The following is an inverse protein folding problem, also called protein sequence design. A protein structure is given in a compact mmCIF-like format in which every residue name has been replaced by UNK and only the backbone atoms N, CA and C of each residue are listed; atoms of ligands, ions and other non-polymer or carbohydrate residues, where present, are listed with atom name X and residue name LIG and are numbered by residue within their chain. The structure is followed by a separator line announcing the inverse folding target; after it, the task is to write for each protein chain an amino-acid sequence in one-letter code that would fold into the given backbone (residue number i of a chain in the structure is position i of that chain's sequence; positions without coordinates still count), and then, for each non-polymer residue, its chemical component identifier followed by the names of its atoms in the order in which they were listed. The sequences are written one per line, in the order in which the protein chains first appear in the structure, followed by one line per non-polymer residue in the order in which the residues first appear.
data_IF_634050847320
#
_entry.id   IF_634050847320
#
_cell.length_a   1.000
_cell.length_b   1.000
_cell.length_c   1.000
_cell.angle_alpha   90.00
_cell.angle_beta   90.00
_cell.angle_gamma   90.00
#
_symmetry.space_group_name_H-M   'P 1'
#
loop_
_entity.id
_entity.type
_entity.pdbx_description
1 polymer ?
#
# COMPACT_ATOMS: atom_id res chain seq x y z
N UNK A 1 19.54 -20.18 -22.86
CA UNK A 1 17.79 -19.44 -22.68
C UNK A 1 17.34 -19.84 -21.13
N UNK A 2 17.44 -19.15 -20.20
CA UNK A 2 16.81 -19.33 -18.30
C UNK A 2 15.22 -18.95 -18.69
N UNK A 3 14.71 -20.37 -18.95
CA UNK A 3 12.82 -19.97 -19.02
C UNK A 3 12.69 -19.50 -17.46
N UNK A 4 12.48 -17.89 -17.58
CA UNK A 4 11.71 -17.73 -16.12
C UNK A 4 10.78 -18.38 -15.77
N UNK A 5 10.30 -19.79 -15.01
CA UNK A 5 9.35 -20.38 -14.05
C UNK A 5 8.24 -19.20 -13.64
N UNK A 6 7.23 -19.16 -14.12
CA UNK A 6 6.45 -17.85 -13.48
C UNK A 6 5.43 -18.49 -12.59
N UNK A 7 5.09 -18.11 -11.40
CA UNK A 7 4.50 -18.84 -10.34
C UNK A 7 2.95 -18.70 -10.91
N UNK A 8 2.29 -19.86 -10.79
CA UNK A 8 0.73 -19.98 -10.85
C UNK A 8 0.28 -19.17 -10.77
N UNK A 9 0.46 -18.43 -9.86
CA UNK A 9 -0.45 -17.61 -9.19
C UNK A 9 -0.94 -16.13 -9.48
N UNK A 10 -1.86 -15.87 -9.45
CA UNK A 10 -2.14 -14.69 -10.56
C UNK A 10 -2.98 -13.79 -9.06
N UNK A 11 -2.63 -12.54 -9.17
CA UNK A 11 -3.05 -11.65 -8.96
C UNK A 11 -4.11 -10.51 -9.40
N UNK A 12 -5.20 -10.16 -9.14
CA UNK A 12 -6.42 -9.67 -9.65
C UNK A 12 -6.22 -8.12 -8.66
N UNK A 13 -6.34 -7.20 -9.04
CA UNK A 13 -6.04 -5.89 -8.73
C UNK A 13 -6.76 -4.47 -9.39
N UNK A 14 -7.19 -3.48 -8.82
CA UNK A 14 -7.47 -2.15 -9.29
C UNK A 14 -7.04 -1.13 -9.75
N UNK A 15 -6.52 -0.90 -10.77
CA UNK A 15 -5.27 0.43 -11.47
C UNK A 15 -5.32 1.17 -10.35
N UNK A 16 -6.06 1.97 -9.97
CA UNK A 16 -6.17 3.07 -9.16
C UNK A 16 -6.42 2.68 -7.30
N UNK A 17 -5.89 1.70 -6.84
CA UNK A 17 -6.05 1.69 -5.60
C UNK A 17 -4.53 1.08 -4.85
N UNK A 18 -4.05 1.98 -3.99
CA UNK A 18 -2.53 2.17 -3.48
C UNK A 18 -2.86 0.57 -2.66
N UNK A 19 -3.61 -0.14 -1.87
CA UNK A 19 -3.12 -0.97 -1.47
C UNK A 19 -2.94 -2.63 -2.65
N UNK A 20 -3.44 -1.99 -3.72
CA UNK A 20 -3.07 -3.00 -4.74
C UNK A 20 -1.07 -3.12 -5.49
N UNK A 21 -1.45 -1.19 -5.45
CA UNK A 21 0.19 -1.08 -5.61
C UNK A 21 1.28 -1.69 -4.46
N UNK A 22 0.34 -1.58 -3.46
CA UNK A 22 1.69 -2.20 -2.40
C UNK A 22 1.86 -3.72 -1.88
N UNK A 23 0.62 -4.49 -2.33
CA UNK A 23 0.79 -5.85 -3.17
C UNK A 23 1.51 -5.86 -4.01
N UNK A 24 1.66 -5.19 -4.83
CA UNK A 24 3.09 -5.49 -6.47
C UNK A 24 4.40 -5.00 -6.06
N UNK A 25 4.05 -3.48 -5.20
CA UNK A 25 5.72 -3.67 -4.55
C UNK A 25 6.22 -4.68 -3.98
N UNK A 26 5.38 -5.29 -2.74
CA UNK A 26 5.96 -6.13 -2.40
C UNK A 26 6.55 -7.47 -3.37
N UNK A 27 5.54 -7.83 -4.14
CA UNK A 27 6.40 -8.59 -5.33
C UNK A 27 7.55 -8.33 -5.83
N UNK A 28 7.84 -7.32 -6.04
CA UNK A 28 9.29 -7.24 -6.43
C UNK A 28 10.31 -7.21 -6.01
N UNK A 29 10.25 -7.52 -4.53
CA UNK A 29 11.21 -8.37 -3.31
C UNK A 29 11.35 -10.18 -3.68
N UNK A 30 10.11 -10.45 -4.22
CA UNK A 30 9.98 -12.10 -4.12
C UNK A 30 10.79 -12.57 -5.63
N UNK A 31 11.55 -13.52 -5.68
CA UNK A 31 12.37 -13.93 -6.74
C UNK A 31 11.07 -14.43 -8.19
N UNK A 32 9.76 -14.98 -7.74
CA UNK A 32 8.65 -15.16 -8.55
C UNK A 32 7.67 -14.71 -8.25
N UNK A 33 7.45 -13.64 -8.98
CA UNK A 33 6.17 -13.10 -8.35
C UNK A 33 4.91 -13.81 -9.34
N UNK A 34 3.69 -13.71 -8.80
CA UNK A 34 2.29 -13.71 -9.58
C UNK A 34 2.34 -12.97 -10.73
N UNK A 35 1.34 -13.64 -11.65
CA UNK A 35 0.86 -13.37 -12.63
C UNK A 35 0.08 -11.76 -12.15
N UNK A 36 0.31 -10.58 -12.63
CA UNK A 36 -0.76 -9.37 -12.22
C UNK A 36 -1.56 -9.16 -13.02
N UNK A 37 -2.88 -9.37 -12.77
CA UNK A 37 -4.00 -8.61 -13.54
C UNK A 37 -4.27 -7.16 -13.04
N UNK A 38 -4.22 -6.23 -14.05
CA UNK A 38 -4.88 -4.76 -13.01
C UNK A 38 -6.10 -4.65 -13.89
N UNK A 39 -7.22 -4.06 -12.84
CA UNK A 39 -8.63 -3.83 -13.67
C UNK A 39 -9.50 -2.29 -13.50
N UNK A 40 -10.05 -1.11 -14.25
CA UNK A 40 -10.54 -0.25 -14.09
C UNK A 40 -11.22 -0.43 -13.24
N UNK A 41 -12.29 -1.50 -12.76
CA UNK A 41 -13.72 -1.56 -12.21
C UNK A 41 -13.41 -3.27 -11.80
N UNK A 42 -14.24 -3.32 -10.92
CA UNK A 42 -14.08 -4.58 -10.36
C UNK A 42 -15.26 -5.58 -11.50
N UNK A 43 -15.06 -6.56 -11.51
CA UNK A 43 -16.01 -7.56 -12.68
C UNK A 43 -16.51 -8.62 -11.67
N UNK A 44 -17.87 -8.39 -11.87
CA UNK A 44 -19.03 -9.03 -10.82
C UNK A 44 -18.66 -10.18 -11.29
N UNK A 45 -18.52 -10.92 -12.27
CA UNK A 45 -18.10 -12.38 -12.48
C UNK A 45 -17.39 -12.88 -12.12
N UNK A 46 -15.74 -12.12 -12.02
CA UNK A 46 -14.57 -12.44 -11.47
C UNK A 46 -14.91 -12.67 -9.64
N UNK A 47 -15.75 -11.59 -9.50
CA UNK A 47 -15.70 -11.60 -8.28
C UNK A 47 -16.33 -12.52 -7.13
N UNK A 48 -17.33 -13.16 -8.23
CA UNK A 48 -18.21 -14.66 -7.82
C UNK A 48 -17.66 -15.89 -7.26
N UNK A 49 -16.11 -15.88 -7.53
CA UNK A 49 -14.99 -16.76 -7.56
C UNK A 49 -14.45 -16.82 -6.02
N UNK A 50 -14.47 -15.44 -5.72
CA UNK A 50 -14.09 -14.91 -4.58
C UNK A 50 -14.83 -15.07 -2.86
N UNK A 51 -14.43 -15.70 -1.62
CA UNK A 51 -15.32 -15.71 -0.32
C UNK A 51 -16.30 -14.74 -0.60
N UNK A 52 -15.40 -13.56 -0.49
CA UNK A 52 -15.79 -12.23 0.39
C UNK A 52 -16.14 -11.32 -0.77
N UNK A 53 -16.56 -11.38 -2.05
CA UNK A 53 -16.62 -10.56 -3.51
C UNK A 53 -15.55 -9.56 -3.31
N UNK A 54 -14.92 -9.33 -2.77
CA UNK A 54 -14.19 -8.12 -3.09
C UNK A 54 -13.02 -8.24 -3.82
N UNK A 55 -11.79 -6.87 -3.77
CA UNK A 55 -10.76 -7.06 -4.46
C UNK A 55 -9.77 -6.48 -3.50
N UNK A 56 -8.60 -6.59 -3.33
CA UNK A 56 -7.84 -7.33 -4.23
C UNK A 56 -7.83 -8.57 -3.69
N UNK A 57 -7.50 -9.43 -4.68
CA UNK A 57 -7.67 -11.38 -4.55
C UNK A 57 -6.41 -11.69 -5.58
N UNK A 58 -5.92 -12.61 -4.89
CA UNK A 58 -5.10 -13.76 -5.50
C UNK A 58 -5.75 -14.94 -5.58
N UNK A 59 -5.72 -15.51 -6.85
CA UNK A 59 -6.06 -16.79 -7.00
C UNK A 59 -4.31 -18.04 -6.84
N UNK A 60 -4.34 -18.79 -5.81
CA UNK A 60 -3.17 -19.97 -5.86
C UNK A 60 -3.88 -20.86 -6.15
N UNK A 61 -3.89 -21.54 -7.35
CA UNK A 61 -4.26 -23.28 -8.19
C UNK A 61 -5.77 -23.20 -7.56
N UNK A 62 -6.58 -23.32 -6.92
CA UNK A 62 -7.86 -23.71 -6.83
C UNK A 62 -8.69 -22.43 -5.36
N UNK A 63 -7.71 -21.81 -4.87
CA UNK A 63 -7.83 -21.59 -3.73
C UNK A 63 -8.26 -19.76 -3.92
N UNK A 64 -8.69 -19.10 -3.42
CA UNK A 64 -8.47 -17.21 -3.63
C UNK A 64 -8.25 -17.14 -1.94
N UNK A 65 -7.34 -15.69 -1.83
CA UNK A 65 -7.14 -15.17 -1.10
C UNK A 65 -7.13 -13.81 -1.36
N UNK A 66 -8.03 -13.57 -0.12
CA UNK A 66 -8.82 -12.01 -0.51
C UNK A 66 -8.01 -11.15 0.71
N UNK A 67 -8.35 -9.44 0.58
CA UNK A 67 -7.74 -8.79 1.17
C UNK A 67 -6.15 -8.39 1.01
N UNK A 68 -5.65 -7.28 1.21
CA UNK A 68 -3.98 -6.96 0.84
C UNK A 68 -2.97 -7.53 2.44
N UNK A 69 -2.97 -7.94 3.48
CA UNK A 69 -2.35 -8.66 4.02
C UNK A 69 -2.20 -10.09 4.25
N UNK A 70 -3.71 -10.63 4.31
CA UNK A 70 -2.94 -11.74 3.74
C UNK A 70 -2.56 -12.52 2.43
N UNK A 71 -2.75 -11.65 1.15
CA UNK A 71 -2.24 -11.93 -0.11
C UNK A 71 -0.48 -11.66 0.16
N UNK A 72 0.09 -10.82 0.37
CA UNK A 72 1.60 -10.04 0.85
C UNK A 72 2.05 -11.25 1.80
N UNK A 73 1.51 -11.42 3.03
CA UNK A 73 1.81 -12.60 3.96
C UNK A 73 2.01 -13.90 3.07
N UNK A 74 1.16 -14.77 2.65
CA UNK A 74 0.74 -15.52 1.57
C UNK A 74 2.18 -15.54 0.52
N UNK A 75 2.36 -15.10 -0.27
CA UNK A 75 3.09 -14.63 -1.33
C UNK A 75 4.50 -14.71 -0.76
N UNK A 76 4.66 -13.73 0.36
CA UNK A 76 6.24 -13.69 0.90
C UNK A 76 6.34 -15.18 1.80
N UNK A 77 5.76 -15.86 2.21
CA UNK A 77 5.59 -17.05 3.26
C UNK A 77 5.64 -18.07 2.64
N UNK A 78 5.27 -17.99 0.88
CA UNK A 78 5.04 -19.70 -0.26
C UNK A 78 6.09 -19.27 -1.07
N UNK A 79 6.90 -18.10 -0.61
CA UNK A 79 7.95 -17.98 -2.04
C UNK A 79 9.09 -19.26 -1.52
N UNK A 80 9.46 -20.34 -2.62
CA UNK A 80 10.24 -20.68 -2.67
C UNK A 80 11.88 -20.44 -1.95
N UNK A 81 12.53 -20.87 -1.31
CA UNK A 81 14.13 -20.81 -0.92
C UNK A 81 14.67 -20.93 -1.97
N UNK A 82 15.13 -20.08 -2.83
CA UNK A 82 16.44 -20.07 -3.95
C UNK A 82 17.66 -20.69 -2.99
N UNK A 83 18.57 -21.66 -4.13
CA UNK A 83 19.91 -22.23 -3.78
C UNK A 83 20.62 -21.36 -3.02
N UNK A 84 20.77 -19.80 -2.96
CA UNK A 84 21.43 -18.84 -2.21
C UNK A 84 21.36 -18.44 -1.23
N UNK A 85 19.97 -19.40 -0.57
CA UNK A 85 19.19 -18.63 0.33
C UNK A 85 18.76 -17.08 0.85
N UNK A 86 19.01 -16.63 -0.02
CA UNK A 86 18.84 -14.86 0.20
C UNK A 86 17.29 -14.71 0.27
N UNK A 87 16.20 -15.78 0.02
CA UNK A 87 15.06 -15.24 0.21
C UNK A 87 14.32 -15.60 1.62
N UNK A 88 15.13 -16.50 2.32
CA UNK A 88 15.45 -16.50 3.93
C UNK A 88 15.46 -15.79 4.41
N UNK A 89 16.43 -14.87 4.15
CA UNK A 89 16.59 -13.41 4.40
C UNK A 89 15.83 -12.49 4.24
N UNK A 90 15.13 -12.46 2.87
CA UNK A 90 14.47 -11.15 2.38
C UNK A 90 12.74 -11.19 3.42
N UNK A 91 12.54 -12.65 3.31
CA UNK A 91 11.15 -13.18 4.59
C UNK A 91 11.47 -12.60 5.56
N UNK A 92 12.82 -12.86 6.72
CA UNK A 92 12.99 -12.49 7.80
C UNK A 92 13.40 -10.62 8.12
N UNK A 93 13.17 -10.18 6.95
CA UNK A 93 13.42 -8.65 6.90
C UNK A 93 11.88 -8.14 6.89
N UNK A 94 11.09 -8.76 6.01
CA UNK A 94 9.72 -8.11 5.41
C UNK A 94 9.18 -8.33 6.43
N UNK A 95 8.76 -9.82 7.17
CA UNK A 95 7.82 -10.25 8.08
C UNK A 95 8.28 -10.42 9.96
N UNK A 96 9.89 -10.09 9.65
CA UNK A 96 10.73 -9.82 11.02
C UNK A 96 11.25 -11.58 11.36
N UNK A 97 11.98 -11.61 12.23
CA UNK A 97 13.03 -12.74 12.51
C UNK A 97 12.56 -13.50 13.56
N UNK A 98 11.34 -13.21 14.15
CA UNK A 98 10.76 -14.11 15.19
C UNK A 98 9.23 -13.60 15.51
N UNK A 99 8.17 -13.97 16.62
CA UNK A 99 6.98 -13.89 16.40
C UNK A 99 6.80 -12.46 17.46
N UNK A 100 7.49 -12.04 18.29
CA UNK A 100 7.76 -10.37 18.34
C UNK A 100 7.53 -9.61 17.65
N UNK A 101 8.70 -9.69 17.18
CA UNK A 101 8.53 -8.43 15.54
C UNK A 101 7.73 -8.84 14.47
N UNK A 102 7.44 -10.64 14.38
CA UNK A 102 5.94 -10.37 13.39
C UNK A 102 4.55 -9.52 13.98
N UNK A 103 4.90 -10.14 15.22
CA UNK A 103 3.37 -9.33 15.76
C UNK A 103 3.63 -7.41 15.95
N UNK A 104 4.83 -6.90 16.18
CA UNK A 104 4.71 -5.71 16.23
C UNK A 104 4.74 -4.90 14.77
N UNK A 105 5.07 -5.76 13.49
CA UNK A 105 4.74 -5.48 12.29
C UNK A 105 3.03 -5.53 11.50
N UNK A 106 2.53 -6.74 12.41
CA UNK A 106 0.86 -6.48 12.03
C UNK A 106 0.72 -5.55 13.14
N UNK A 107 1.04 -5.08 14.16
CA UNK A 107 0.30 -3.98 15.03
C UNK A 107 0.35 -2.57 14.30
N UNK A 108 1.27 -2.54 13.39
CA UNK A 108 1.61 -1.05 12.59
C UNK A 108 0.77 -1.19 11.29
N UNK A 109 0.81 -2.29 10.64
CA UNK A 109 -0.01 -3.01 9.90
C UNK A 109 -1.43 -2.25 9.77
N UNK A 110 -1.72 -2.94 11.05
CA UNK A 110 -3.53 -2.98 11.34
C UNK A 110 -3.52 -1.52 11.46
N UNK A 111 -2.89 -1.13 12.06
CA UNK A 111 -3.02 0.34 12.25
C UNK A 111 -3.09 1.29 10.95
N UNK A 112 -2.28 1.54 9.88
CA UNK A 112 -2.41 1.90 9.27
C UNK A 112 -3.58 1.40 8.03
N UNK A 113 -4.01 -0.15 8.07
CA UNK A 113 -5.21 -0.60 7.36
C UNK A 113 -6.22 0.18 7.88
N UNK A 114 -6.56 0.02 9.24
CA UNK A 114 -7.77 0.41 9.77
C UNK A 114 -7.73 1.76 10.08
N UNK A 115 -6.87 3.07 10.17
CA UNK A 115 -6.51 4.48 10.64
C UNK A 115 -6.30 4.86 9.47
N UNK A 116 -5.73 4.71 9.08
CA UNK A 116 -4.88 6.27 7.50
C UNK A 116 -5.47 5.67 6.28
N UNK A 117 -5.54 4.14 5.82
CA UNK A 117 -5.76 4.13 4.59
C UNK A 117 -7.46 4.49 4.29
N UNK A 118 -8.43 4.24 5.35
CA UNK A 118 -9.89 4.90 5.12
C UNK A 118 -9.34 6.83 4.45
N UNK A 119 -8.66 7.43 5.42
CA UNK A 119 -8.85 8.48 5.70
C UNK A 119 -8.25 9.21 4.19
N UNK A 120 -6.94 8.02 3.82
CA UNK A 120 -6.22 8.77 2.56
C UNK A 120 -7.35 8.43 1.54
N UNK A 121 -7.84 7.19 1.41
CA UNK A 121 -8.78 6.89 0.09
C UNK A 121 -9.67 7.87 0.31
N UNK A 122 -10.55 8.44 1.36
CA UNK A 122 -11.56 9.85 1.13
C UNK A 122 -10.95 10.48 0.57
N UNK A 123 -9.74 11.53 1.17
CA UNK A 123 -9.19 12.49 0.46
C UNK A 123 -8.94 11.91 -1.11
N UNK A 124 -8.55 10.76 -0.85
CA UNK A 124 -8.72 10.78 -3.22
C UNK A 124 -9.40 10.39 -3.45
N UNK A 125 -10.24 10.00 -3.40
CA UNK A 125 -11.88 10.04 -3.49
C UNK A 125 -12.84 11.21 -3.94
N UNK A 126 -12.33 12.57 -3.20
CA UNK A 126 -12.90 13.90 -3.43
C UNK A 126 -11.88 14.33 -4.34
N UNK A 127 -10.67 14.49 -4.30
CA UNK A 127 -9.42 14.75 -5.28
C UNK A 127 -9.67 14.30 -6.84
N UNK A 128 -9.88 13.27 -6.98
CA UNK A 128 -9.98 12.49 -8.15
C UNK A 128 -11.42 12.16 -8.77
N UNK A 129 -12.22 13.15 -7.97
CA UNK A 129 -13.58 12.92 -8.91
C UNK A 129 -14.88 11.48 -8.88
N UNK A 130 -13.83 10.97 -7.74
CA UNK A 130 -14.85 9.62 -7.51
C UNK A 130 -15.93 9.80 -6.61
N UNK A 131 -16.04 11.12 -5.98
CA UNK A 131 -17.43 11.21 -5.13
C UNK A 131 -17.00 13.04 -5.29
N UNK A 132 -18.22 13.81 -5.19
CA UNK A 132 -18.23 15.31 -5.47
C UNK A 132 -17.57 15.95 -3.80
N UNK A 133 -16.86 17.02 -4.37
CA UNK A 133 -15.64 17.33 -3.44
C UNK A 133 -16.44 18.46 -2.69
N UNK A 134 -16.40 18.18 -1.19
CA UNK A 134 -17.27 18.98 -0.37
C UNK A 134 -15.55 19.17 0.80
N UNK A 135 -15.57 20.93 0.72
CA UNK A 135 -14.66 21.15 1.42
C UNK A 135 -14.66 21.19 2.78
N UNK A 136 -15.26 21.10 3.86
CA UNK A 136 -15.69 20.57 5.15
C UNK A 136 -14.93 19.28 5.23
N UNK A 137 -15.76 18.31 4.03
CA UNK A 137 -15.22 17.09 4.86
C UNK A 137 -13.67 16.54 4.45
N UNK A 138 -13.52 17.45 3.35
CA UNK A 138 -11.81 17.53 2.94
C UNK A 138 -11.22 18.29 3.94
N UNK A 139 -11.53 18.85 4.33
CA UNK A 139 -10.30 19.77 5.41
C UNK A 139 -10.39 18.98 6.85
N UNK A 140 -11.61 18.09 7.24
CA UNK A 140 -11.56 17.27 8.47
C UNK A 140 -10.71 15.70 8.03
N UNK A 141 -10.43 15.14 7.07
CA UNK A 141 -10.12 14.20 6.54
C UNK A 141 -8.51 14.36 6.87
N UNK A 142 -7.80 15.83 6.10
CA UNK A 142 -6.88 15.94 5.76
C UNK A 142 -6.20 16.15 7.68
N UNK A 143 -6.83 16.93 8.57
CA UNK A 143 -6.63 17.19 9.78
C UNK A 143 -6.80 15.69 10.58
N UNK A 144 -8.01 14.93 10.15
CA UNK A 144 -7.57 13.73 11.01
C UNK A 144 -6.20 12.86 10.31
N UNK A 145 -6.29 12.52 9.11
CA UNK A 145 -4.99 12.20 8.97
C UNK A 145 -3.66 12.83 9.53
N UNK A 146 -3.44 14.57 9.70
CA UNK A 146 -2.23 14.52 10.57
C UNK A 146 -2.82 13.62 12.27
N UNK A 147 -3.83 13.94 12.64
CA UNK A 147 -3.69 13.53 14.09
C UNK A 147 -3.04 11.80 14.15
N UNK A 148 -3.38 10.97 13.14
CA UNK A 148 -3.11 9.70 12.93
C UNK A 148 -1.96 9.23 12.63
N UNK A 149 -1.11 10.44 12.37
CA UNK A 149 0.06 10.12 11.77
C UNK A 149 1.09 10.69 13.27
N UNK A 150 0.56 11.08 14.24
CA UNK A 150 1.59 11.38 15.56
C UNK A 150 1.85 10.52 15.95
N UNK A 151 1.10 9.36 16.33
CA UNK A 151 1.93 7.76 17.01
C UNK A 151 2.95 7.41 16.31
N UNK A 152 2.85 7.72 14.92
CA UNK A 152 4.06 7.00 13.72
C UNK A 152 5.21 8.21 14.10
N UNK A 153 4.78 9.49 13.77
CA UNK A 153 5.97 10.45 13.90
C UNK A 153 7.08 10.25 14.89
N UNK A 154 6.24 10.01 16.34
CA UNK A 154 6.39 9.75 17.77
C UNK A 154 7.38 8.45 17.78
N UNK A 155 6.78 7.38 17.23
CA UNK A 155 7.96 6.38 16.77
C UNK A 155 9.03 6.13 16.41
N UNK A 156 8.62 6.75 15.20
CA UNK A 156 9.78 7.21 14.14
C UNK A 156 11.08 8.13 14.64
N UNK A 157 10.76 8.95 15.38
CA UNK A 157 11.62 9.72 16.19
C UNK A 157 13.09 8.92 16.78
N UNK A 158 12.49 7.88 17.49
CA UNK A 158 13.25 6.85 18.31
C UNK A 158 13.91 5.73 17.31
N UNK A 159 13.31 5.45 15.96
CA UNK A 159 13.55 4.43 15.45
C UNK A 159 14.18 4.86 13.98
N UNK A 160 14.65 4.12 13.09
CA UNK A 160 15.10 4.55 11.56
C UNK A 160 13.78 4.11 11.00
N UNK A 161 12.76 2.65 11.07
CA UNK A 161 11.87 2.06 10.82
C UNK A 161 10.79 1.98 11.59
N UNK A 162 9.77 1.37 11.28
CA UNK A 162 8.68 1.32 12.45
C UNK A 162 9.14 0.07 13.44
N UNK A 163 9.28 -0.87 13.05
CA UNK A 163 9.31 -2.07 13.96
C UNK A 163 11.01 -2.15 14.22
N UNK A 164 11.84 -2.07 13.31
CA UNK A 164 13.11 -2.48 13.46
C UNK A 164 14.18 -1.69 13.03
N UNK A 165 16.05 -1.98 12.84
CA UNK A 165 16.90 -1.65 12.19
C UNK A 165 16.66 -1.18 10.49
N UNK A 166 15.65 -2.12 10.23
CA UNK A 166 15.64 -2.67 8.90
C UNK A 166 14.14 -2.27 8.37
N UNK A 167 14.01 -2.05 6.82
CA UNK A 167 12.78 -1.93 6.48
C UNK A 167 11.68 -2.91 6.33
N UNK A 168 10.71 -2.89 6.68
CA UNK A 168 9.77 -4.39 6.97
C UNK A 168 8.03 -4.07 6.17
N UNK A 169 7.43 -4.93 6.17
CA UNK A 169 6.22 -4.44 5.59
C UNK A 169 5.68 -3.40 5.57
N UNK A 170 5.44 -2.79 7.20
CA UNK A 170 4.62 -2.09 7.92
C UNK A 170 5.06 -0.75 6.87
N UNK A 171 6.18 -0.34 7.02
CA UNK A 171 7.27 1.22 6.19
C UNK A 171 6.59 0.89 4.68
N UNK A 172 6.58 -0.46 4.21
CA UNK A 172 6.34 -0.08 2.43
C UNK A 172 4.75 0.12 2.15
N UNK A 173 4.21 -0.33 3.70
CA UNK A 173 2.65 -0.46 3.03
C UNK A 173 2.63 1.19 3.77
N UNK A 174 3.25 1.67 4.53
CA UNK A 174 2.70 3.33 5.62
C UNK A 174 3.29 4.27 4.25
N UNK A 175 4.08 4.45 3.52
CA UNK A 175 4.74 4.55 2.28
C UNK A 175 3.93 4.46 0.73
N UNK A 176 2.99 3.55 0.37
CA UNK A 176 2.18 3.14 -0.34
C UNK A 176 0.67 3.97 -0.15
N UNK A 177 0.26 3.93 1.17
CA UNK A 177 -0.92 4.27 1.61
C UNK A 177 -0.82 6.00 1.43
N UNK A 178 0.46 6.43 1.78
CA UNK A 178 0.61 8.44 1.91
C UNK A 178 1.37 8.77 0.93
N UNK A 179 1.13 7.82 -0.88
CA UNK A 179 1.54 8.24 -1.81
C UNK A 179 1.33 9.54 -2.43
N UNK A 180 -0.17 9.13 -2.69
CA UNK A 180 -0.65 10.22 -2.67
C UNK A 180 -1.43 11.45 -1.83
N UNK A 181 -1.15 11.41 -0.58
CA UNK A 181 -1.28 12.70 0.39
C UNK A 181 0.12 13.41 -0.25
N UNK A 182 0.96 12.73 -0.04
CA UNK A 182 2.27 13.63 -0.01
C UNK A 182 2.04 14.33 -1.26
N UNK A 183 2.02 13.82 -1.99
CA UNK A 183 1.71 14.27 -4.07
C UNK A 183 1.20 15.27 -4.05
N UNK A 184 -0.11 15.47 -3.09
CA UNK A 184 -1.32 16.32 -3.83
C UNK A 184 -2.11 17.10 -2.63
N UNK A 185 -1.53 16.57 -1.68
CA UNK A 185 -2.09 17.23 -0.01
C UNK A 185 -1.44 17.88 0.84
N UNK A 186 -0.32 17.15 1.47
CA UNK A 186 0.41 17.49 2.14
C UNK A 186 1.89 18.37 1.39
N UNK A 187 1.19 19.26 1.83
CA UNK A 187 2.21 21.09 1.60
C UNK A 187 3.20 20.84 2.56
N UNK A 188 4.73 21.61 2.16
CA UNK A 188 5.56 22.30 2.91
C UNK A 188 5.05 22.09 4.83
N UNK A 189 4.37 22.78 5.45
CA UNK A 189 3.71 23.40 6.51
C UNK A 189 3.21 21.89 7.00
N UNK A 190 2.57 21.23 6.60
CA UNK A 190 1.98 20.14 7.17
C UNK A 190 3.32 18.72 7.53
N UNK A 191 3.93 18.68 6.19
CA UNK A 191 5.29 18.07 6.23
C UNK A 191 6.37 18.02 7.51
N UNK A 192 6.28 19.09 7.58
CA UNK A 192 7.58 19.91 8.58
C UNK A 192 6.80 19.67 10.01
N UNK A 193 5.77 19.29 10.21
CA UNK A 193 4.61 18.99 11.58
C UNK A 193 5.41 17.35 11.78
N UNK A 194 5.30 16.42 10.55
CA UNK A 194 5.92 15.46 11.16
C UNK A 194 6.97 14.88 10.29
N UNK A 195 8.11 15.33 10.79
CA UNK A 195 9.47 15.28 9.85
C UNK A 195 9.94 13.45 10.07
N UNK A 196 9.87 12.72 11.24
CA UNK A 196 9.95 11.52 11.00
C UNK A 196 9.43 10.55 10.14
N UNK A 197 8.27 11.06 9.73
CA UNK A 197 7.41 10.08 8.94
C UNK A 197 7.59 10.90 7.95
N UNK A 198 8.12 11.83 7.24
CA UNK A 198 8.87 12.73 6.06
C UNK A 198 9.90 12.22 5.76
N UNK A 199 10.84 11.98 6.56
CA UNK A 199 12.30 11.07 6.47
C UNK A 199 12.00 9.83 6.09
N UNK A 200 11.08 8.76 6.60
CA UNK A 200 10.67 7.69 6.20
C UNK A 200 10.08 7.80 4.61
N UNK A 201 9.21 8.15 4.50
CA UNK A 201 8.43 8.53 3.04
C UNK A 201 9.52 8.96 1.95
N UNK A 202 10.39 9.95 2.48
CA UNK A 202 11.41 10.34 1.68
C UNK A 202 12.21 8.92 1.12
N UNK A 203 12.69 8.07 2.10
CA UNK A 203 14.00 7.41 2.12
C UNK A 203 13.41 5.83 1.12
N UNK A 204 11.85 5.68 1.72
CA UNK A 204 11.36 4.35 0.76
C UNK A 204 10.64 4.76 -0.95
N UNK A 205 10.09 6.57 -0.78
CA UNK A 205 9.62 6.82 -2.14
C UNK A 205 10.67 6.90 -3.55
N UNK A 206 12.25 6.81 -2.99
CA UNK A 206 13.34 7.37 -3.95
C UNK A 206 13.43 5.78 -4.29
N UNK A 207 13.10 4.45 -3.41
CA UNK A 207 13.29 3.57 -3.95
C UNK A 207 13.16 3.31 -5.57
N UNK A 208 14.52 2.52 -6.60
CA UNK A 208 13.74 2.32 -7.89
C UNK A 208 12.49 1.43 -8.18
N UNK A 209 12.29 0.25 -6.67
CA UNK A 209 11.69 -0.84 -7.16
C UNK A 209 10.11 -0.13 -6.23
N UNK A 210 10.18 1.27 -5.82
CA UNK A 210 8.94 1.76 -5.33
C UNK A 210 8.60 2.92 -6.47
N UNK A 211 9.28 3.42 -7.16
CA UNK A 211 9.29 4.37 -8.14
C UNK A 211 8.75 3.67 -9.43
N UNK A 212 9.15 2.36 -9.98
CA UNK A 212 8.76 1.79 -11.11
C UNK A 212 6.70 1.44 -10.96
N UNK A 213 6.38 1.22 -9.24
CA UNK A 213 5.23 1.23 -9.56
C UNK A 213 4.18 2.42 -9.15
N UNK A 214 4.83 3.50 -8.32
CA UNK A 214 3.63 4.97 -7.90
C UNK A 214 4.46 6.03 -8.97
N UNK A 215 5.86 5.84 -9.02
CA UNK A 215 5.90 6.95 -9.89
C UNK A 215 6.82 7.69 -9.30
N UNK A 216 7.43 9.04 -9.12
CA UNK A 216 8.36 9.92 -8.86
C UNK A 216 7.96 11.01 -7.97
N UNK A 217 8.31 10.80 -6.72
CA UNK A 217 7.74 11.33 -5.79
C UNK A 217 8.13 13.17 -6.27
N UNK A 218 6.85 13.87 -5.86
CA UNK A 218 6.74 15.43 -6.48
C UNK A 218 6.36 15.90 -5.18
N UNK A 219 7.03 16.80 -4.64
CA UNK A 219 6.63 17.75 -3.07
C UNK A 219 5.90 18.31 -3.58
N UNK A 220 4.39 18.26 -2.80
CA UNK A 220 3.20 19.07 -2.83
C UNK A 220 3.36 20.49 -2.25
N UNK A 221 3.29 21.68 -3.23
CA UNK A 221 2.96 23.03 -3.60
C UNK A 221 1.94 23.56 -3.22
N UNK A 222 0.84 23.62 -3.65
CA UNK A 222 -0.26 23.74 -3.48
C UNK A 222 -1.06 22.28 -3.36
N UNK A 223 -2.19 22.29 -2.97
CA UNK A 223 -3.23 21.10 -2.80
C UNK A 223 -3.64 21.33 -4.19
N UNK A 224 -3.79 19.92 -4.51
CA UNK A 224 -3.97 19.79 -5.75
C UNK A 224 -6.03 19.96 -6.17
N UNK A 225 -6.02 20.72 -7.51
CA UNK A 225 -7.46 21.22 -7.62
C UNK A 225 -7.95 19.97 -7.78
N UNK A 226 -9.80 19.47 -7.10
CA UNK A 226 -10.35 18.79 -7.42
C UNK A 226 -10.91 18.52 -8.44
N UNK A 227 -10.52 16.74 -9.54
CA UNK A 227 -11.48 17.11 -10.27
C UNK A 227 -12.84 16.91 -10.28
N UNK A 228 -13.41 17.12 -11.83
CA UNK A 228 -15.14 17.27 -11.45
C UNK A 228 -15.14 15.89 -11.07
N UNK A 229 -16.82 15.95 -10.51
CA UNK A 229 -17.37 14.60 -10.35
C UNK A 229 -18.62 14.29 -11.29
N UNK A 230 -17.54 13.01 -12.06
CA UNK A 230 -19.02 12.63 -12.73
C UNK A 230 -19.48 11.98 -12.51
N UNK A 231 -21.03 11.93 -12.36
CA UNK A 231 -22.14 11.56 -11.96
C UNK A 231 -22.40 10.29 -12.86
N UNK A 232 -21.84 8.52 -12.40
CA UNK A 232 -21.91 7.60 -13.32
C UNK A 232 -23.58 6.91 -13.01
N UNK A 233 -24.38 7.45 -14.40
CA UNK A 233 -25.73 7.11 -14.79
C UNK A 233 -25.32 5.41 -13.93
N UNK A 234 -25.89 5.54 -12.81
CA UNK A 234 -26.01 3.75 -12.82
C UNK A 234 -27.69 3.37 -14.00
N UNK A 235 -27.04 2.64 -15.06
CA UNK A 235 -28.35 2.28 -15.95
C UNK A 235 -28.47 1.06 -14.89
N UNK A 236 -30.01 0.87 -14.24
CA UNK A 236 -30.23 -0.50 -13.97
C UNK A 236 -30.50 -1.74 -14.49
#
# INVERSE_FOLDING_TARGET
MVTLETSKDIFFGLEDCDLCNFIELVTKFLPLPPRIIRMKKPNKEILNYTPTKTMPFLKSGDDFITGALPIVKYLIKSAKDDSDGVLLDNRKILLGKNLKEEAAIDTWTNYIFSSISPITCEIKSQLYGKKKFEKGIFDMAVNDLMEVLIPINERLKLNTFLTSNKIQLADLMLVSVLFRSFNDVLTKDKIEKIPNVTRLFKFVSHMKRFEEIFGVYVPCKEVKTPEPFVEKNVQK
#
